data_IF_393741585212
#
_entry.id   IF_393741585212
#
_cell.length_a   1.000
_cell.length_b   1.000
_cell.length_c   1.000
_cell.angle_alpha   90.00
_cell.angle_beta   90.00
_cell.angle_gamma   90.00
#
_symmetry.space_group_name_H-M   'P 1'
#
loop_
_entity.id
_entity.type
_entity.pdbx_description
1 polymer ?
#
# COMPACT_ATOMS: atom_id res chain seq x y z
N UNK A 1 13.49 -92.04 -33.26
CA UNK A 1 13.42 -90.41 -34.31
C UNK A 1 11.93 -89.80 -34.06
N UNK A 2 11.89 -88.97 -32.87
CA UNK A 2 10.92 -88.08 -33.26
C UNK A 2 11.23 -86.85 -33.08
N UNK A 3 11.20 -85.92 -33.93
CA UNK A 3 11.84 -84.47 -33.93
C UNK A 3 11.13 -83.33 -33.25
N UNK A 4 11.32 -82.87 -32.34
CA UNK A 4 10.73 -81.57 -31.25
C UNK A 4 10.96 -80.56 -31.89
N UNK A 5 10.07 -79.77 -32.49
CA UNK A 5 10.53 -78.49 -33.02
C UNK A 5 9.88 -77.51 -32.07
N UNK A 6 10.76 -76.92 -31.29
CA UNK A 6 10.40 -76.03 -30.39
C UNK A 6 10.18 -74.59 -31.22
N UNK A 7 9.14 -74.20 -31.44
CA UNK A 7 8.81 -72.96 -31.57
C UNK A 7 9.15 -71.63 -30.80
N UNK A 8 10.05 -70.33 -30.76
CA UNK A 8 9.99 -69.60 -30.06
C UNK A 8 9.21 -68.17 -30.70
N UNK A 9 8.55 -67.73 -29.86
CA UNK A 9 7.82 -67.12 -29.76
C UNK A 9 8.87 -65.86 -29.70
N UNK A 10 8.65 -64.89 -30.47
CA UNK A 10 9.29 -63.46 -29.96
C UNK A 10 8.31 -62.66 -30.10
N UNK A 11 8.18 -62.03 -28.68
CA UNK A 11 7.28 -60.65 -28.26
C UNK A 11 8.25 -59.55 -28.50
N UNK A 12 7.75 -58.92 -30.04
CA UNK A 12 7.98 -57.58 -30.07
C UNK A 12 7.49 -56.49 -29.38
N UNK A 13 7.78 -55.97 -28.44
CA UNK A 13 7.78 -54.48 -27.48
C UNK A 13 7.19 -53.22 -28.41
N UNK A 14 6.58 -53.06 -29.21
CA UNK A 14 6.30 -51.93 -29.80
C UNK A 14 5.87 -50.51 -28.82
N UNK A 15 7.17 -49.67 -28.24
CA UNK A 15 7.39 -48.77 -27.46
C UNK A 15 6.82 -47.48 -28.04
N UNK A 16 5.51 -47.60 -28.69
CA UNK A 16 5.01 -46.35 -28.84
C UNK A 16 5.45 -45.75 -28.34
N UNK A 17 5.99 -44.32 -28.78
CA UNK A 17 6.49 -43.28 -28.62
C UNK A 17 6.01 -42.18 -28.23
N UNK A 18 4.36 -41.94 -26.71
CA UNK A 18 3.75 -40.95 -26.56
C UNK A 18 4.61 -39.37 -26.63
N UNK A 19 4.70 -38.73 -27.83
CA UNK A 19 4.58 -37.68 -27.89
C UNK A 19 4.13 -36.82 -26.70
N UNK A 20 5.04 -36.08 -25.65
CA UNK A 20 4.67 -35.48 -24.75
C UNK A 20 4.81 -33.67 -25.50
N UNK A 21 3.57 -33.64 -25.88
CA UNK A 21 3.08 -32.03 -26.55
C UNK A 21 2.97 -31.24 -25.49
N UNK A 22 3.87 -30.00 -25.29
CA UNK A 22 4.04 -28.78 -24.06
C UNK A 22 2.37 -28.53 -24.20
N UNK A 23 1.74 -28.80 -22.76
CA UNK A 23 0.61 -27.67 -23.20
C UNK A 23 0.59 -26.65 -23.92
N UNK A 24 -0.21 -26.44 -24.77
CA UNK A 24 -0.56 -25.37 -25.41
C UNK A 24 -1.83 -25.03 -25.01
N UNK A 25 -2.49 -23.71 -25.06
CA UNK A 25 -3.52 -22.97 -25.15
C UNK A 25 -3.60 -22.00 -26.28
N UNK A 26 -4.56 -22.75 -27.62
CA UNK A 26 -4.48 -22.06 -28.86
C UNK A 26 -4.91 -20.78 -28.57
N UNK A 27 -4.87 -19.69 -28.97
CA UNK A 27 -5.49 -18.03 -29.24
C UNK A 27 -5.29 -17.95 -31.18
N UNK A 28 -6.35 -18.36 -31.61
CA UNK A 28 -6.54 -18.03 -32.87
C UNK A 28 -5.50 -18.98 -33.79
N UNK A 29 -4.21 -17.82 -34.70
CA UNK A 29 -3.37 -18.43 -35.07
C UNK A 29 -2.21 -18.76 -34.67
N UNK A 30 -2.09 -18.19 -33.49
CA UNK A 30 -0.84 -18.08 -32.18
C UNK A 30 -1.30 -19.53 -31.09
N UNK A 31 -0.75 -19.34 -30.10
CA UNK A 31 -0.91 -20.48 -28.93
C UNK A 31 0.20 -19.52 -27.94
N UNK A 32 0.03 -19.86 -26.35
CA UNK A 32 1.04 -19.83 -25.41
C UNK A 32 0.51 -20.93 -24.36
N UNK A 33 1.61 -20.87 -23.51
CA UNK A 33 2.33 -22.19 -22.93
C UNK A 33 1.93 -21.69 -21.34
N UNK A 34 1.47 -22.95 -20.50
CA UNK A 34 1.14 -22.61 -18.75
C UNK A 34 2.54 -23.70 -18.16
N UNK A 35 2.88 -24.54 -19.42
CA UNK A 35 3.95 -24.97 -18.80
C UNK A 35 5.50 -24.25 -18.90
N UNK A 36 6.23 -24.24 -17.78
CA UNK A 36 7.71 -23.12 -17.89
C UNK A 36 8.56 -23.99 -19.39
N UNK A 37 9.10 -23.48 -20.17
CA UNK A 37 9.91 -24.13 -22.04
C UNK A 37 11.29 -23.98 -21.23
N UNK A 38 11.68 -23.68 -19.62
CA UNK A 38 12.84 -23.59 -19.78
C UNK A 38 13.94 -22.51 -19.64
N UNK A 39 15.18 -22.11 -19.27
CA UNK A 39 15.96 -21.01 -19.59
C UNK A 39 16.62 -21.67 -20.97
N UNK A 40 17.10 -20.25 -21.33
CA UNK A 40 17.77 -20.42 -22.87
C UNK A 40 19.57 -21.06 -22.41
N UNK A 41 19.66 -21.20 -23.97
CA UNK A 41 21.18 -21.51 -23.44
C UNK A 41 22.21 -20.99 -22.75
N UNK A 42 21.85 -19.28 -22.10
CA UNK A 42 22.61 -18.81 -21.60
C UNK A 42 22.18 -18.43 -20.07
N UNK A 43 21.30 -19.72 -19.84
CA UNK A 43 20.37 -19.38 -18.61
C UNK A 43 19.62 -18.43 -18.18
N UNK A 44 19.45 -17.68 -18.97
CA UNK A 44 18.24 -16.35 -19.07
C UNK A 44 17.07 -16.67 -18.65
N UNK A 45 15.68 -16.07 -18.66
CA UNK A 45 14.46 -16.30 -18.92
C UNK A 45 13.96 -16.64 -17.40
N UNK A 46 14.59 -17.13 -16.62
CA UNK A 46 14.34 -18.16 -15.18
C UNK A 46 13.39 -17.28 -14.23
N UNK A 47 12.56 -17.98 -13.40
CA UNK A 47 11.77 -17.52 -13.13
C UNK A 47 11.39 -16.34 -11.94
N UNK A 48 11.14 -15.50 -11.96
CA UNK A 48 11.51 -13.79 -10.95
C UNK A 48 12.09 -14.38 -9.68
N UNK A 49 12.94 -14.19 -8.94
CA UNK A 49 14.17 -14.49 -7.85
C UNK A 49 12.66 -14.31 -6.82
N UNK A 50 12.00 -12.94 -6.65
CA UNK A 50 11.14 -12.87 -5.54
C UNK A 50 9.78 -13.33 -6.10
N UNK A 51 9.34 -13.55 -4.85
CA UNK A 51 7.95 -14.20 -4.38
C UNK A 51 7.29 -13.07 -3.86
N UNK A 52 5.50 -12.56 -4.41
CA UNK A 52 4.85 -12.36 -3.48
C UNK A 52 4.49 -12.00 -2.73
N UNK A 53 4.90 -11.16 -1.57
CA UNK A 53 4.27 -11.23 -0.36
C UNK A 53 3.28 -10.61 -0.05
N UNK A 54 2.11 -12.09 0.15
CA UNK A 54 0.88 -11.41 -0.23
C UNK A 54 0.04 -12.17 0.81
N UNK A 55 -1.28 -11.54 0.95
CA UNK A 55 -1.96 -12.04 2.42
C UNK A 55 -3.45 -11.57 2.46
N UNK A 56 -4.38 -12.00 3.22
CA UNK A 56 -6.18 -10.92 3.14
C UNK A 56 -6.92 -11.39 2.05
N UNK A 57 -6.95 -10.53 1.35
CA UNK A 57 -7.97 -10.38 0.48
C UNK A 57 -7.35 -10.17 -1.04
N UNK A 58 -5.90 -10.10 -1.30
CA UNK A 58 -4.76 -9.92 -1.91
C UNK A 58 -4.54 -11.75 -2.52
N UNK A 59 -4.93 -12.58 -1.89
CA UNK A 59 -4.93 -14.00 -2.22
C UNK A 59 -5.51 -14.51 -3.03
N UNK A 60 -5.19 -14.77 -4.44
CA UNK A 60 -5.79 -15.98 -5.54
C UNK A 60 -6.23 -14.45 -6.50
N UNK A 61 -5.83 -13.26 -6.59
CA UNK A 61 -6.03 -12.47 -7.19
C UNK A 61 -4.89 -12.17 -8.06
N UNK A 62 -4.78 -11.95 -9.21
CA UNK A 62 -3.72 -11.46 -10.22
C UNK A 62 -2.88 -10.76 -9.28
N UNK A 63 -1.66 -10.52 -9.18
CA UNK A 63 -0.61 -9.98 -8.77
C UNK A 63 -0.31 -8.74 -9.45
N UNK A 64 -0.97 -7.56 -9.34
CA UNK A 64 -0.35 -6.44 -10.18
C UNK A 64 1.28 -5.74 -9.94
N UNK A 65 2.01 -5.42 -10.83
CA UNK A 65 3.55 -5.15 -11.14
C UNK A 65 3.71 -4.23 -11.44
N UNK A 66 4.99 -3.34 -11.33
CA UNK A 66 4.89 -2.18 -12.06
C UNK A 66 4.08 -1.02 -11.46
N UNK A 67 3.68 -1.33 -9.80
CA UNK A 67 3.30 0.17 -9.00
C UNK A 67 4.17 0.56 -8.70
N UNK A 68 3.67 1.65 -7.72
CA UNK A 68 4.31 2.26 -7.25
C UNK A 68 4.32 1.76 -5.69
N UNK A 69 3.70 0.73 -5.31
CA UNK A 69 3.94 0.16 -4.20
C UNK A 69 4.48 -1.05 -4.48
N UNK A 70 5.02 -1.84 -5.11
CA UNK A 70 5.66 -3.21 -5.68
C UNK A 70 6.77 -3.20 -4.79
N UNK A 71 7.45 -2.92 -4.79
CA UNK A 71 8.67 -2.91 -3.67
C UNK A 71 7.68 -3.88 -2.14
N UNK A 72 6.64 -3.77 -1.83
CA UNK A 72 6.69 -4.01 -0.65
C UNK A 72 6.05 -5.77 -0.80
N UNK A 73 6.00 -5.94 -2.59
CA UNK A 73 5.90 -7.05 -2.89
C UNK A 73 7.05 -8.31 -2.68
N UNK A 74 7.88 -7.32 -2.96
CA UNK A 74 9.10 -8.28 -3.11
C UNK A 74 10.19 -8.09 -2.02
N UNK A 75 10.26 -7.06 -1.09
CA UNK A 75 11.11 -7.27 0.41
C UNK A 75 10.70 -7.57 1.45
N UNK A 76 10.91 -7.97 2.70
CA UNK A 76 10.36 -7.94 3.86
C UNK A 76 9.77 -6.68 4.28
N UNK A 77 10.92 -5.97 4.64
CA UNK A 77 10.92 -4.64 4.68
C UNK A 77 10.71 -3.68 3.69
N UNK A 78 9.65 -3.81 2.34
CA UNK A 78 10.16 -2.95 1.32
C UNK A 78 9.12 -1.45 1.69
N UNK A 79 9.27 -0.57 0.36
CA UNK A 79 8.86 0.68 0.38
C UNK A 79 9.68 1.93 0.14
N UNK A 80 10.17 2.94 0.55
CA UNK A 80 10.38 3.63 0.00
C UNK A 80 10.00 4.37 -1.27
N UNK A 81 8.20 4.41 -1.02
CA UNK A 81 7.29 4.60 -2.00
C UNK A 81 6.78 6.19 -1.81
N UNK A 82 6.87 6.89 -3.00
CA UNK A 82 6.40 7.92 -2.97
C UNK A 82 5.39 8.09 -4.04
N UNK A 83 4.17 8.73 -2.94
CA UNK A 83 2.76 8.84 -3.74
C UNK A 83 1.67 9.75 -3.01
N UNK A 84 2.62 11.45 -3.08
CA UNK A 84 2.18 12.43 -2.71
C UNK A 84 0.72 12.56 -1.83
N UNK A 85 1.08 13.38 -0.38
CA UNK A 85 2.35 13.94 -0.16
C UNK A 85 3.38 13.35 0.66
N UNK A 86 2.65 12.12 0.93
CA UNK A 86 3.14 11.09 1.95
C UNK A 86 4.19 10.40 1.45
N UNK A 87 5.53 9.79 2.07
CA UNK A 87 6.24 8.65 1.71
C UNK A 87 6.48 7.38 2.76
N UNK A 88 6.76 6.69 2.42
CA UNK A 88 6.34 4.83 3.27
C UNK A 88 7.77 4.21 3.10
N UNK A 89 7.88 3.32 4.13
CA UNK A 89 8.37 2.40 4.55
C UNK A 89 7.71 1.04 5.35
N UNK A 90 8.40 -0.04 5.07
CA UNK A 90 7.79 -1.09 5.93
C UNK A 90 9.12 -1.10 6.84
N UNK A 91 8.38 -1.07 8.09
CA UNK A 91 9.77 -1.63 9.10
C UNK A 91 9.30 -2.80 10.47
N UNK A 92 10.10 -3.76 10.92
CA UNK A 92 9.63 -4.39 11.82
C UNK A 92 8.53 -3.61 13.10
N UNK A 93 8.45 -2.79 13.35
CA UNK A 93 7.11 -1.91 14.17
C UNK A 93 6.35 -1.43 13.35
N UNK A 94 6.22 -1.58 12.36
CA UNK A 94 5.10 -1.11 11.31
C UNK A 94 5.41 -0.12 10.50
N UNK A 95 4.57 0.67 10.10
CA UNK A 95 4.74 1.48 9.21
C UNK A 95 5.72 2.93 9.12
N UNK A 96 6.50 2.96 8.62
CA UNK A 96 7.02 4.46 8.72
C UNK A 96 6.33 5.28 7.96
N UNK A 97 6.06 6.96 8.36
CA UNK A 97 5.50 7.63 7.55
C UNK A 97 6.61 9.02 7.37
N UNK A 98 6.38 9.55 7.10
CA UNK A 98 7.45 11.04 6.26
C UNK A 98 6.72 11.51 5.48
N UNK A 99 7.20 13.02 5.18
CA UNK A 99 6.85 14.09 4.40
C UNK A 99 7.96 13.85 3.92
N UNK A 100 8.20 13.90 2.44
CA UNK A 100 9.76 14.26 2.33
C UNK A 100 9.75 15.32 1.24
N UNK A 101 10.60 15.64 1.45
CA UNK A 101 11.27 17.10 0.08
C UNK A 101 12.17 17.09 -0.34
N UNK A 102 12.37 17.56 -1.73
CA UNK A 102 14.16 17.82 -1.80
C UNK A 102 14.32 18.39 -1.10
N UNK A 103 15.17 18.47 -0.68
CA UNK A 103 16.60 19.51 0.19
C UNK A 103 17.13 20.16 -0.94
N UNK A 104 16.47 21.83 -1.25
CA UNK A 104 16.92 22.21 -2.21
C UNK A 104 18.30 23.08 -1.35
N UNK A 105 18.62 23.03 -0.19
CA UNK A 105 19.88 24.09 0.09
C UNK A 105 21.04 22.69 0.61
N UNK A 106 21.26 22.14 -0.14
CA UNK A 106 22.70 21.21 0.13
C UNK A 106 23.70 21.21 -0.85
N UNK A 107 24.82 21.01 -1.08
CA UNK A 107 25.96 20.78 -2.25
C UNK A 107 25.30 18.94 -3.33
N UNK A 108 24.36 18.29 -2.27
CA UNK A 108 23.63 17.52 -2.70
C UNK A 108 22.23 17.68 -2.84
N UNK A 109 21.89 18.50 -4.07
CA UNK A 109 20.65 18.81 -4.37
C UNK A 109 19.93 17.54 -5.14
N UNK A 110 19.95 16.64 -4.06
CA UNK A 110 19.54 14.87 -5.11
C UNK A 110 18.69 14.37 -4.36
N UNK A 111 17.70 14.50 -5.49
CA UNK A 111 16.57 13.13 -5.80
C UNK A 111 16.79 12.19 -5.52
N UNK A 112 17.18 11.76 -5.59
CA UNK A 112 17.20 10.11 -5.27
C UNK A 112 17.23 9.38 -3.82
N UNK A 113 16.99 10.29 -3.10
CA UNK A 113 16.71 9.49 -1.73
C UNK A 113 15.68 10.05 -1.26
N UNK A 114 14.40 9.43 -1.65
CA UNK A 114 13.11 9.95 -1.46
C UNK A 114 12.69 9.91 -0.07
N UNK A 115 12.88 8.37 0.99
CA UNK A 115 13.35 8.52 2.40
C UNK A 115 14.89 8.19 2.79
N UNK A 116 14.83 9.46 3.54
CA UNK A 116 16.13 8.80 4.61
C UNK A 116 16.00 7.76 5.54
N UNK A 117 16.67 7.68 6.56
CA UNK A 117 16.85 6.95 7.23
C UNK A 117 16.36 6.98 8.43
N UNK A 118 16.09 8.65 8.59
CA UNK A 118 14.77 8.57 9.62
C UNK A 118 13.42 8.43 9.46
N UNK A 119 13.37 8.13 10.79
CA UNK A 119 11.71 7.38 10.81
C UNK A 119 10.92 8.60 11.53
N UNK A 120 10.18 9.52 11.03
CA UNK A 120 9.53 10.56 11.02
C UNK A 120 8.05 9.97 12.54
N UNK A 121 7.53 9.35 11.57
CA UNK A 121 6.38 8.67 12.76
C UNK A 121 6.40 7.00 12.08
N UNK A 122 6.28 6.51 13.20
CA UNK A 122 6.12 4.99 12.62
C UNK A 122 5.06 4.41 13.70
N UNK A 123 3.66 3.86 12.97
CA UNK A 123 2.71 3.93 13.36
C UNK A 123 2.45 1.92 13.46
N UNK A 124 1.96 1.53 14.23
CA UNK A 124 2.44 0.07 14.84
C UNK A 124 1.04 -0.80 16.01
N UNK A 125 1.85 -1.48 16.32
CA UNK A 125 1.08 -1.98 17.52
C UNK A 125 2.26 -2.40 18.57
N UNK A 126 1.80 -2.34 20.15
CA UNK A 126 2.67 -2.16 20.95
C UNK A 126 3.13 -3.55 21.14
N UNK A 127 4.52 -3.29 21.14
CA UNK A 127 5.71 -4.79 21.12
C UNK A 127 5.54 -5.64 19.75
N UNK A 128 5.15 -4.93 18.84
CA UNK A 128 5.50 -5.48 17.12
C UNK A 128 6.76 -5.48 16.60
N UNK A 129 7.24 -6.58 16.09
CA UNK A 129 8.39 -6.72 15.66
C UNK A 129 8.45 -7.90 14.59
N UNK A 130 7.34 -7.53 13.67
CA UNK A 130 7.52 -8.20 12.01
C UNK A 130 8.37 -8.51 11.69
N UNK A 131 9.06 -9.75 10.72
CA UNK A 131 10.17 -10.16 9.98
C UNK A 131 9.62 -9.68 8.64
N UNK A 132 8.44 -8.85 8.47
CA UNK A 132 7.74 -7.86 7.14
C UNK A 132 6.71 -7.69 7.07
N UNK A 133 5.96 -7.17 6.19
CA UNK A 133 4.98 -6.81 5.78
C UNK A 133 4.10 -8.00 4.68
N UNK A 134 3.28 -7.81 4.10
CA UNK A 134 2.86 -8.54 3.30
C UNK A 134 1.73 -7.53 2.63
N UNK A 135 1.87 -7.51 1.05
CA UNK A 135 0.22 -6.68 0.74
C UNK A 135 -1.04 -7.56 0.99
N UNK A 136 -2.45 -7.08 1.87
CA UNK A 136 -2.97 -7.61 2.17
C UNK A 136 -4.59 -7.57 1.49
N UNK A 137 -4.84 -6.27 0.92
CA UNK A 137 -5.63 -5.99 -0.45
C UNK A 137 -5.12 -4.74 -1.31
N UNK A 138 -5.75 -4.55 -2.22
CA UNK A 138 -5.34 -3.26 -3.43
C UNK A 138 -6.26 -3.15 -4.24
N UNK A 139 -6.41 -1.79 -4.48
CA UNK A 139 -7.46 -1.21 -5.70
C UNK A 139 -6.93 -0.25 -6.54
N UNK A 140 -7.40 0.23 -7.41
CA UNK A 140 -6.63 1.22 -8.69
C UNK A 140 -5.58 1.95 -7.82
N UNK A 141 -5.78 2.78 -7.28
CA UNK A 141 -4.88 3.68 -6.50
C UNK A 141 -4.84 3.76 -4.66
N UNK A 142 -5.18 2.74 -4.42
CA UNK A 142 -5.07 1.80 -2.98
C UNK A 142 -4.21 0.80 -2.79
N UNK A 143 -3.27 0.35 -1.82
CA UNK A 143 -2.84 -0.62 -0.84
C UNK A 143 -2.93 -0.62 0.03
N UNK A 144 -3.37 -1.84 1.01
CA UNK A 144 -2.84 -2.32 2.31
C UNK A 144 -1.98 -3.11 2.46
N UNK A 145 -1.05 -2.71 3.20
CA UNK A 145 0.02 -3.50 4.08
C UNK A 145 -0.19 -3.87 5.31
N UNK A 146 -0.21 -5.46 5.78
CA UNK A 146 -0.32 -6.05 6.96
C UNK A 146 0.99 -6.54 7.45
N UNK A 147 0.98 -6.63 8.75
CA UNK A 147 2.31 -7.19 9.42
C UNK A 147 1.36 -8.15 10.74
N UNK A 148 2.17 -9.12 10.67
CA UNK A 148 1.16 -10.23 11.84
C UNK A 148 2.84 -10.96 12.71
N UNK A 149 2.36 -10.88 13.99
CA UNK A 149 3.79 -11.10 14.77
C UNK A 149 3.16 -11.62 16.00
N UNK A 150 3.39 -12.66 16.15
CA UNK A 150 2.57 -13.45 17.71
C UNK A 150 1.22 -12.51 18.29
N UNK A 151 0.58 -12.75 17.31
CA UNK A 151 -1.51 -12.44 17.15
C UNK A 151 -1.56 -10.57 17.48
N UNK A 152 -0.26 -10.17 17.12
CA UNK A 152 -0.56 -8.57 16.44
C UNK A 152 -0.77 -8.82 15.25
N UNK A 153 -1.92 -8.19 14.70
CA UNK A 153 -1.94 -8.21 13.70
C UNK A 153 -2.47 -6.61 12.78
N UNK A 154 -1.58 -5.82 12.11
CA UNK A 154 -1.69 -4.25 11.91
C UNK A 154 -2.10 -4.28 10.88
N UNK A 155 -2.53 -3.91 10.11
CA UNK A 155 -3.33 -3.31 8.95
C UNK A 155 -3.22 -1.94 8.57
N UNK A 156 -2.28 -0.87 7.61
CA UNK A 156 -2.59 0.25 6.96
C UNK A 156 -2.88 0.44 5.67
N UNK A 157 -3.88 0.92 4.68
CA UNK A 157 -4.14 1.61 3.63
C UNK A 157 -3.21 3.02 3.33
N UNK A 158 -2.80 2.65 2.37
CA UNK A 158 -2.20 3.73 2.13
C UNK A 158 -2.09 3.95 0.36
N UNK A 159 -2.32 5.46 0.15
CA UNK A 159 -2.81 5.73 -1.61
C UNK A 159 -2.22 6.88 -2.11
N UNK A 160 -2.33 6.44 -3.63
CA UNK A 160 -1.35 8.15 -4.46
C UNK A 160 -2.76 9.16 -4.01
N UNK A 161 -1.79 10.30 -3.68
CA UNK A 161 -2.56 11.75 -3.44
C UNK A 161 -3.42 12.05 -2.01
N UNK A 162 -2.94 11.02 -1.37
CA UNK A 162 -3.55 10.82 -0.03
C UNK A 162 -3.32 11.20 1.16
N UNK A 163 -3.08 12.52 1.22
CA UNK A 163 -3.04 13.02 2.82
C UNK A 163 -2.71 12.16 3.93
N UNK A 164 -3.76 11.24 4.05
CA UNK A 164 -4.21 10.49 4.71
C UNK A 164 -3.82 8.98 4.87
N UNK A 165 -3.47 8.19 6.02
CA UNK A 165 -3.56 7.06 6.56
C UNK A 165 -4.07 6.31 7.18
N UNK A 166 -4.63 4.76 6.87
CA UNK A 166 -5.70 4.41 7.84
C UNK A 166 -5.18 3.73 8.04
N UNK A 167 -5.77 2.99 9.97
CA UNK A 167 -4.90 1.83 10.11
C UNK A 167 -6.28 0.91 10.80
N UNK A 168 -5.94 0.10 10.69
CA UNK A 168 -7.13 -1.10 11.74
C UNK A 168 -5.95 -2.39 12.26
N UNK A 169 -6.73 -2.82 13.03
CA UNK A 169 -6.04 -4.01 14.16
C UNK A 169 -6.74 -5.05 14.43
N UNK A 170 -6.28 -6.57 14.39
CA UNK A 170 -7.41 -7.58 15.04
C UNK A 170 -6.70 -7.79 16.61
N UNK A 171 -7.58 -8.28 17.26
CA UNK A 171 -6.95 -8.31 18.87
C UNK A 171 -6.81 -7.44 19.59
N UNK A 172 -6.52 -7.64 20.95
CA UNK A 172 -6.57 -7.06 22.25
C UNK A 172 -4.88 -5.93 22.43
N UNK A 173 -4.30 -5.77 21.52
CA UNK A 173 -3.00 -5.56 21.67
C UNK A 173 -3.06 -3.44 21.30
N UNK A 174 -2.47 -2.66 22.22
CA UNK A 174 -2.45 -1.52 21.84
C UNK A 174 -2.30 -0.83 20.69
N UNK A 175 -2.65 0.31 20.22
CA UNK A 175 -1.89 0.88 19.05
C UNK A 175 -0.66 1.55 19.88
N UNK A 176 0.10 1.47 18.78
CA UNK A 176 1.54 2.38 19.16
C UNK A 176 1.83 3.25 18.15
N UNK A 177 2.47 4.50 18.21
CA UNK A 177 2.59 5.63 17.70
C UNK A 177 3.89 6.23 18.15
N UNK A 178 5.43 5.78 17.61
CA UNK A 178 6.26 6.20 17.78
C UNK A 178 6.95 7.49 16.38
N UNK A 179 6.98 8.70 17.53
CA UNK A 179 7.69 9.71 17.08
C UNK A 179 9.31 9.73 16.99
N UNK A 180 9.86 9.00 15.87
CA UNK A 180 11.15 9.61 15.85
C UNK A 180 12.46 10.41 15.79
N UNK A 181 11.69 11.65 15.39
CA UNK A 181 11.81 12.91 14.92
C UNK A 181 11.31 14.06 15.87
N UNK A 182 11.87 14.91 16.53
CA UNK A 182 11.69 15.88 17.91
C UNK A 182 10.05 15.30 18.27
N UNK A 183 10.53 14.33 19.10
CA UNK A 183 9.37 13.28 19.99
C UNK A 183 8.72 14.58 21.27
N UNK A 184 9.59 15.30 21.50
CA UNK A 184 9.13 16.28 22.67
C UNK A 184 7.92 17.19 21.58
N UNK A 185 8.16 17.54 20.73
CA UNK A 185 6.77 18.28 19.91
C UNK A 185 5.26 18.07 19.63
N UNK A 186 5.14 16.72 20.40
CA UNK A 186 3.87 16.10 20.35
C UNK A 186 3.33 16.77 21.15
N UNK A 187 1.88 17.24 21.12
CA UNK A 187 0.95 17.50 21.95
C UNK A 187 -0.48 16.65 21.94
N UNK A 188 -0.35 15.72 23.54
CA UNK A 188 -2.42 15.13 23.37
C UNK A 188 -3.20 16.14 23.65
N UNK A 189 -4.36 16.03 22.73
CA UNK A 189 -5.52 16.84 22.59
C UNK A 189 -6.36 15.42 22.39
N UNK A 190 -7.10 15.35 23.60
CA UNK A 190 -8.29 14.39 23.60
C UNK A 190 -7.85 13.08 23.30
N UNK A 191 -8.21 12.36 22.60
CA UNK A 191 -8.03 11.50 21.24
C UNK A 191 -7.24 11.66 20.42
N UNK A 192 -6.38 12.68 20.24
CA UNK A 192 -5.45 13.07 19.31
C UNK A 192 -4.14 13.51 19.32
N UNK A 193 -2.99 13.33 18.20
CA UNK A 193 -1.54 13.31 19.09
C UNK A 193 -1.79 14.79 17.98
N UNK A 194 -1.24 15.62 18.22
CA UNK A 194 -0.41 16.80 17.24
C UNK A 194 0.80 17.28 17.19
N UNK A 195 1.73 16.45 16.60
CA UNK A 195 2.76 16.56 15.84
C UNK A 195 3.28 17.29 15.27
N UNK A 196 4.16 17.82 15.70
CA UNK A 196 4.89 19.38 15.12
C UNK A 196 6.61 19.25 14.86
N UNK A 197 6.83 20.20 13.54
CA UNK A 197 8.36 19.82 13.53
C UNK A 197 8.90 18.59 13.46
N UNK A 198 8.17 17.73 12.78
CA UNK A 198 8.61 16.55 12.57
C UNK A 198 9.79 16.62 11.06
N UNK A 199 9.99 15.54 10.76
CA UNK A 199 11.07 15.73 9.20
C UNK A 199 10.54 16.52 8.13
N UNK A 200 11.48 17.34 7.29
CA UNK A 200 11.01 18.60 6.65
C UNK A 200 10.39 19.08 7.01
N UNK A 201 9.81 19.81 8.29
CA UNK A 201 9.02 20.40 8.59
C UNK A 201 7.89 19.68 9.35
N UNK A 202 7.47 18.92 8.72
CA UNK A 202 6.04 18.52 8.90
C UNK A 202 5.34 18.44 10.26
N UNK A 203 4.03 18.48 9.61
CA UNK A 203 2.95 18.42 11.01
C UNK A 203 2.15 17.15 11.00
N UNK A 204 1.70 16.66 11.66
CA UNK A 204 0.90 15.70 11.75
C UNK A 204 -0.29 15.63 12.63
N UNK A 205 -1.09 15.26 12.69
CA UNK A 205 -2.27 14.49 13.48
C UNK A 205 -2.84 13.38 13.62
N UNK A 206 -2.76 12.27 14.52
CA UNK A 206 -3.06 11.46 14.92
C UNK A 206 -4.42 11.06 15.40
N UNK A 207 -5.54 10.42 14.61
CA UNK A 207 -7.19 10.40 15.34
C UNK A 207 -7.28 8.68 15.54
N UNK A 208 -7.26 8.80 17.47
CA UNK A 208 -8.11 7.60 17.50
C UNK A 208 -9.61 8.27 17.32
N UNK A 209 -10.19 6.76 17.92
CA UNK A 209 -11.68 6.81 18.41
C UNK A 209 -11.94 7.70 19.02
N UNK A 210 -13.22 8.28 19.03
CA UNK A 210 -13.48 9.57 20.16
C UNK A 210 -14.33 8.72 21.36
N UNK A 211 -13.73 9.00 22.94
CA UNK A 211 -13.13 8.35 24.28
C UNK A 211 -12.04 7.96 24.03
N UNK A 212 -11.23 7.67 23.16
CA UNK A 212 -9.58 7.13 23.21
C UNK A 212 -9.02 8.02 23.81
N UNK A 213 -7.61 7.38 24.89
CA UNK A 213 -6.79 7.84 25.73
C UNK A 213 -5.23 7.82 25.39
N UNK A 214 -4.86 9.03 25.26
CA UNK A 214 -3.04 8.64 25.29
C UNK A 214 -2.28 7.99 26.27
N UNK A 215 -1.54 7.06 26.37
CA UNK A 215 -0.19 7.11 27.49
C UNK A 215 1.14 7.51 26.75
N UNK A 216 2.00 7.71 27.61
CA UNK A 216 3.02 8.31 26.63
C UNK A 216 4.13 7.61 27.45
N UNK A 217 5.21 6.79 27.23
CA UNK A 217 6.31 6.26 27.51
C UNK A 217 7.70 6.43 26.81
N UNK A 218 9.23 7.15 26.79
CA UNK A 218 9.57 7.45 26.10
C UNK A 218 9.56 7.64 24.84
N UNK A 219 8.94 8.70 24.74
CA UNK A 219 8.44 9.26 23.25
C UNK A 219 7.56 8.09 22.11
N UNK A 220 6.85 7.16 22.88
CA UNK A 220 6.20 6.21 21.98
C UNK A 220 4.83 6.48 22.97
N UNK A 221 3.76 6.52 22.33
CA UNK A 221 2.48 7.00 22.68
C UNK A 221 1.64 5.63 22.41
N UNK A 222 0.85 5.42 23.19
CA UNK A 222 -0.04 3.51 22.98
C UNK A 222 -1.40 4.36 23.51
N UNK A 223 -2.68 3.47 22.68
CA UNK A 223 -3.60 4.01 23.28
C UNK A 223 -4.56 2.02 22.96
N UNK A 224 -5.42 1.90 23.96
CA UNK A 224 -6.16 0.96 23.40
C UNK A 224 -7.14 1.21 22.91
N UNK A 225 -7.75 2.29 21.96
CA UNK A 225 -8.45 2.86 21.04
C UNK A 225 -9.66 2.95 21.50
N UNK A 226 -10.49 2.89 23.05
CA UNK A 226 -11.36 3.05 23.31
C UNK A 226 -12.12 1.55 22.98
N UNK A 227 -10.99 0.09 22.73
CA UNK A 227 -11.53 -0.74 22.41
C UNK A 227 -12.18 -1.06 20.98
N UNK A 228 -12.08 0.15 20.08
CA UNK A 228 -12.30 0.10 18.78
C UNK A 228 -10.59 -0.27 18.45
N UNK A 229 -11.10 -0.27 16.63
CA UNK A 229 -10.09 -0.94 15.85
C UNK A 229 -9.53 -0.71 14.64
N UNK A 230 -9.46 0.74 14.85
CA UNK A 230 -9.63 1.49 13.56
C UNK A 230 -8.39 3.27 14.16
N UNK A 231 -8.20 3.89 13.60
CA UNK A 231 -7.23 5.05 13.90
C UNK A 231 -6.86 5.31 12.42
N UNK A 232 -6.39 6.62 12.45
CA UNK A 232 -5.82 7.25 11.09
C UNK A 232 -4.80 8.56 11.56
N UNK A 233 -3.49 8.50 10.48
CA UNK A 233 -2.88 9.48 10.68
C UNK A 233 -2.80 10.77 9.41
N UNK A 234 -2.83 12.37 9.32
CA UNK A 234 -3.21 13.10 8.65
C UNK A 234 -1.91 13.94 8.72
N UNK A 235 -1.33 14.59 7.14
CA UNK A 235 -0.40 15.55 7.13
C UNK A 235 -1.17 16.60 7.54
N UNK A 236 -1.07 17.67 8.10
CA UNK A 236 -1.68 18.83 8.46
C UNK A 236 -1.08 19.51 6.57
N UNK A 237 -1.81 20.37 6.27
CA UNK A 237 -1.87 21.44 4.57
C UNK A 237 -0.55 22.70 5.13
N UNK A 238 -0.06 22.58 3.96
CA UNK A 238 0.98 24.04 4.09
C UNK A 238 0.16 24.72 4.38
N UNK A 239 0.76 25.68 5.55
CA UNK A 239 0.36 27.13 5.66
C UNK A 239 -0.79 27.03 6.72
N UNK A 240 -1.68 26.33 7.14
CA UNK A 240 -2.38 25.75 7.35
C UNK A 240 -1.96 25.98 9.43
N UNK A 241 -2.89 26.52 10.48
CA UNK A 241 -2.08 26.40 11.89
C UNK A 241 -3.14 24.74 12.14
N UNK A 242 -1.88 23.84 12.85
CA UNK A 242 -2.61 22.57 13.68
C UNK A 242 -3.76 22.62 14.15
N UNK A 243 -4.23 23.63 15.06
CA UNK A 243 -5.65 23.49 15.87
C UNK A 243 -6.75 23.17 14.47
N UNK A 244 -6.54 24.79 13.50
CA UNK A 244 -7.51 24.27 12.77
C UNK A 244 -7.34 23.23 11.47
N UNK A 245 -6.16 22.97 11.15
CA UNK A 245 -5.89 21.68 10.41
C UNK A 245 -7.05 20.03 11.11
N UNK A 246 -6.49 20.49 12.40
CA UNK A 246 -7.65 19.19 13.11
C UNK A 246 -8.91 19.14 13.33
N UNK A 247 -9.53 20.36 13.36
CA UNK A 247 -11.10 20.75 12.96
C UNK A 247 -11.49 20.31 11.48
N UNK A 248 -10.82 20.76 10.94
CA UNK A 248 -10.99 20.91 9.37
C UNK A 248 -10.48 19.42 8.75
N UNK A 249 -9.79 18.41 9.03
CA UNK A 249 -9.36 17.49 8.57
C UNK A 249 -10.25 16.21 9.36
N UNK A 250 -10.56 15.98 10.80
CA UNK A 250 -11.62 15.60 11.82
C UNK A 250 -12.59 14.96 10.93
N UNK A 251 -13.33 15.28 10.50
CA UNK A 251 -14.45 14.89 9.38
C UNK A 251 -13.94 13.61 8.71
N UNK A 252 -13.10 13.55 8.03
CA UNK A 252 -12.53 12.41 7.01
C UNK A 252 -11.55 11.70 7.50
N UNK A 253 -11.30 11.67 8.85
CA UNK A 253 -10.35 10.88 9.72
C UNK A 253 -10.84 9.50 9.89
N UNK A 254 -12.18 9.45 9.68
CA UNK A 254 -12.76 7.80 9.76
C UNK A 254 -13.37 7.25 8.60
N UNK A 255 -13.40 8.00 7.58
CA UNK A 255 -14.01 7.26 6.34
C UNK A 255 -12.80 7.34 5.63
N UNK A 256 -12.67 5.68 5.33
CA UNK A 256 -11.18 4.79 4.95
C UNK A 256 -11.85 4.24 3.51
N UNK A 257 -10.94 4.76 2.57
CA UNK A 257 -10.96 4.19 1.30
C UNK A 257 -11.67 2.44 0.97
N UNK A 258 -12.61 1.90 0.61
CA UNK A 258 -12.57 0.33 0.83
C UNK A 258 -11.90 0.20 -0.32
N UNK A 259 -12.28 0.68 -1.55
CA UNK A 259 -11.89 0.46 -2.96
C UNK A 259 -12.04 1.97 -3.48
N UNK A 260 -11.12 1.95 -4.66
CA UNK A 260 -10.56 2.79 -5.68
C UNK A 260 -10.92 2.22 -7.01
N UNK A 261 -11.35 3.08 -7.27
CA UNK A 261 -11.77 2.41 -9.35
C UNK A 261 -12.36 3.68 -10.13
N UNK A 262 -11.25 3.57 -11.30
CA UNK A 262 -10.88 4.53 -12.34
C UNK A 262 -11.54 3.49 -13.71
N UNK A 263 -12.68 3.91 -14.14
CA UNK A 263 -13.13 4.03 -15.66
C UNK A 263 -12.73 5.14 -16.48
N UNK A 264 -13.03 4.22 -17.91
CA UNK A 264 -12.41 5.59 -18.90
C UNK A 264 -13.56 5.04 -20.27
N UNK A 265 -13.66 6.19 -20.72
CA UNK A 265 -14.77 6.13 -22.13
C UNK A 265 -13.95 7.42 -22.87
N UNK A 266 -13.55 6.74 -24.66
CA UNK A 266 -13.36 7.46 -25.35
C UNK A 266 -14.55 7.36 -26.44
N UNK A 267 -14.82 9.17 -26.56
CA UNK A 267 -15.76 9.51 -27.72
C UNK A 267 -14.63 9.47 -29.27
N UNK A 268 -15.00 8.89 -30.27
CA UNK A 268 -14.33 8.63 -31.19
C UNK A 268 -14.57 9.86 -31.71
N UNK A 269 -16.03 10.45 -32.26
CA UNK A 269 -16.29 11.46 -32.56
C UNK A 269 -15.22 13.00 -32.27
N UNK A 270 -15.19 13.14 -30.79
CA UNK A 270 -14.94 14.36 -29.99
C UNK A 270 -13.75 14.27 -30.01
N UNK A 271 -12.57 13.04 -30.06
CA UNK A 271 -11.55 12.37 -30.11
C UNK A 271 -11.30 12.41 -28.51
N UNK A 272 -12.45 12.78 -27.49
CA UNK A 272 -12.02 13.00 -25.89
C UNK A 272 -12.08 11.64 -25.18
N UNK A 273 -10.77 11.37 -24.56
CA UNK A 273 -10.76 10.90 -22.98
C UNK A 273 -11.47 11.30 -21.76
N UNK A 274 -12.65 10.54 -20.95
CA UNK A 274 -13.32 11.10 -20.11
C UNK A 274 -12.71 9.99 -19.18
N UNK A 275 -12.18 10.11 -18.03
CA UNK A 275 -11.93 9.33 -16.82
C UNK A 275 -12.76 10.09 -15.57
N UNK A 276 -12.97 8.31 -15.10
CA UNK A 276 -14.40 8.82 -14.11
C UNK A 276 -13.10 8.11 -13.04
N UNK A 277 -13.37 8.52 -11.67
CA UNK A 277 -12.52 8.42 -10.62
C UNK A 277 -13.49 8.39 -9.33
N UNK A 278 -13.71 6.87 -8.59
CA UNK A 278 -14.95 6.90 -7.57
C UNK A 278 -13.87 5.93 -6.90
N UNK A 279 -14.56 6.84 -5.53
CA UNK A 279 -13.76 6.43 -4.10
C UNK A 279 -15.28 5.67 -3.45
N UNK A 280 -15.09 4.27 -2.71
CA UNK A 280 -15.91 3.90 -2.06
C UNK A 280 -15.36 4.23 -0.82
N UNK A 281 -16.67 4.78 0.32
CA UNK A 281 -15.95 5.29 1.46
C UNK A 281 -16.73 4.11 2.85
N UNK A 282 -15.56 3.94 3.26
CA UNK A 282 -16.37 3.13 4.80
C UNK A 282 -16.11 3.93 5.97
N UNK A 283 -17.27 3.75 6.24
CA UNK A 283 -17.50 5.13 7.19
C UNK A 283 -16.76 4.72 9.13
N UNK A 284 -16.60 4.43 9.59
CA UNK A 284 -15.55 4.34 10.74
C UNK A 284 -16.84 4.94 12.17
N UNK A 285 -16.73 6.13 12.10
CA UNK A 285 -17.07 6.50 13.23
C UNK A 285 -18.10 7.88 12.92
N UNK A 286 -18.81 8.77 13.14
CA UNK A 286 -19.66 9.88 12.26
C UNK A 286 -20.28 9.54 10.92
N UNK A 287 -21.07 10.67 10.68
CA UNK A 287 -21.62 10.86 9.71
C UNK A 287 -21.21 11.37 8.30
N UNK A 288 -19.73 11.80 8.43
CA UNK A 288 -19.35 12.26 7.19
C UNK A 288 -19.28 10.69 6.04
N UNK A 289 -18.89 10.74 4.99
CA UNK A 289 -18.98 9.89 3.81
C UNK A 289 -17.87 10.03 2.98
N UNK A 290 -17.49 11.25 2.72
CA UNK A 290 -16.23 11.63 1.71
C UNK A 290 -14.96 11.37 2.37
N UNK A 291 -14.07 10.31 1.36
CA UNK A 291 -12.61 10.31 1.26
C UNK A 291 -12.29 11.54 1.32
N UNK A 292 -10.97 12.14 1.96
CA UNK A 292 -9.93 12.87 1.76
C UNK A 292 -9.22 12.73 0.68
N UNK A 293 -9.34 13.44 -0.72
CA UNK A 293 -8.62 12.40 -1.67
C UNK A 293 -7.56 13.76 -2.37
N UNK A 294 -6.51 14.36 -2.44
CA UNK A 294 -6.02 14.96 -3.10
C UNK A 294 -6.24 14.18 -4.66
N UNK A 295 -5.77 15.71 -5.59
CA UNK A 295 -6.19 15.95 -6.69
C UNK A 295 -4.72 16.34 -7.57
N UNK A 296 -4.02 15.60 -8.46
CA UNK A 296 -2.92 15.75 -8.80
C UNK A 296 -3.24 16.93 -9.77
N UNK A 297 -2.19 17.42 -10.24
CA UNK A 297 -2.08 18.68 -11.21
C UNK A 297 -2.81 18.41 -12.68
N UNK A 298 -2.30 17.04 -13.40
CA UNK A 298 -2.86 16.67 -14.59
C UNK A 298 -4.43 16.45 -14.50
N UNK A 299 -4.65 16.06 -13.03
CA UNK A 299 -6.13 15.66 -12.87
C UNK A 299 -6.87 16.91 -12.85
N UNK A 300 -6.77 17.95 -11.51
CA UNK A 300 -7.14 18.95 -11.69
C UNK A 300 -7.79 20.26 -12.35
N UNK A 301 -6.62 20.04 -13.33
CA UNK A 301 -5.95 21.00 -14.04
C UNK A 301 -7.79 20.97 -15.51
N UNK A 302 -8.00 19.69 -15.80
CA UNK A 302 -8.44 18.81 -16.90
C UNK A 302 -10.32 18.26 -16.17
N UNK A 303 -10.46 18.66 -15.20
CA UNK A 303 -11.76 18.96 -14.62
C UNK A 303 -13.18 18.85 -15.94
N UNK A 304 -13.85 17.68 -15.75
CA UNK A 304 -14.96 17.99 -16.73
C UNK A 304 -15.84 18.48 -16.31
N UNK A 305 -17.38 19.38 -16.87
CA UNK A 305 -18.22 20.00 -16.08
C UNK A 305 -18.74 19.30 -15.18
N UNK A 306 -19.04 19.38 -14.30
CA UNK A 306 -20.00 18.88 -13.16
C UNK A 306 -19.10 17.74 -12.17
N UNK A 307 -18.33 17.83 -12.35
CA UNK A 307 -16.88 17.56 -11.68
C UNK A 307 -17.01 18.45 -10.60
N UNK A 308 -17.05 17.41 -8.60
CA UNK A 308 -16.82 18.22 -7.75
C UNK A 308 -15.13 18.83 -8.23
N UNK A 309 -15.18 20.38 -7.51
CA UNK A 309 -13.89 20.84 -7.57
C UNK A 309 -12.86 20.82 -6.37
N UNK A 310 -11.85 21.13 -6.43
CA UNK A 310 -10.82 20.96 -5.08
C UNK A 310 -10.91 21.92 -4.08
N UNK A 311 -11.23 21.48 -3.16
CA UNK A 311 -10.78 22.26 -2.14
C UNK A 311 -9.41 23.15 -1.95
N UNK A 312 -9.57 24.80 -1.61
CA UNK A 312 -8.34 25.32 -1.09
C UNK A 312 -7.85 24.88 -0.64
N UNK A 313 -7.43 23.43 -0.14
CA UNK A 313 -6.57 22.79 0.53
C UNK A 313 -5.28 22.56 -0.58
N UNK A 314 -4.32 22.46 0.05
CA UNK A 314 -3.02 22.42 -0.83
C UNK A 314 -2.02 21.86 -0.27
N UNK A 315 -1.05 21.04 -0.63
CA UNK A 315 0.04 20.05 -0.33
C UNK A 315 0.73 20.13 -1.17
N UNK A 316 1.62 20.43 -1.25
CA UNK A 316 3.30 20.71 -1.72
C UNK A 316 3.82 18.87 -1.87
N UNK A 317 3.90 19.16 -3.28
CA UNK A 317 4.55 17.70 -3.82
C UNK A 317 5.21 18.06 -4.87
N UNK A 318 6.75 16.81 -4.93
CA UNK A 318 7.83 17.05 -5.99
C UNK A 318 7.10 17.37 -7.36
#
# INVERSE_FOLDING_TARGET
MKKIFTVAWMLVFILGGLAIEAQKIELVSGSYTTVFPGVDAANRNDFPRARPRISGAALGKPIPTNEWWSDFLVKDHGGNAFNYPLSFRSDAGGLVINYTWPNVSGPHSDFREPMSDVKGVTIGLEGLSAQGSTVSDYSDWTVSLNWLYEGRDFTATIGMGMPFVYFTKAGSHNASVNVGFNPQNVRIDGNKLLIENNVGGARYIVFAPMGSIWTVLDGNFTSTLNNKNYWSIALVPDGMEIDLAKVVLEPYAYVFPADTKVSWDYNVESAKMTATYTVSPEVKEGSHNIVFQGMLPHQWANLAPGSSTPSPILYKTV
#
